data_IF_329831254742
#
_entry.id   IF_329831254742
#
_cell.length_a   1.000
_cell.length_b   1.000
_cell.length_c   1.000
_cell.angle_alpha   90.00
_cell.angle_beta   90.00
_cell.angle_gamma   90.00
#
_symmetry.space_group_name_H-M   'P 1'
#
loop_
_entity.id
_entity.type
_entity.pdbx_description
1 polymer ?
#
# COMPACT_ATOMS: atom_id res chain seq x y z
N UNK A 1 -0.64 -18.89 -1.26
CA UNK A 1 -1.64 -18.18 -0.03
C UNK A 1 -0.85 -17.32 0.33
N UNK A 2 0.22 -17.20 0.64
CA UNK A 2 1.21 -15.71 1.76
C UNK A 2 1.76 -14.73 1.04
N UNK A 3 1.97 -15.11 -0.59
CA UNK A 3 2.40 -13.77 -1.60
C UNK A 3 0.73 -13.42 -1.67
N UNK A 4 -0.06 -13.52 -2.05
CA UNK A 4 -1.62 -13.29 -2.22
C UNK A 4 -1.71 -12.48 -1.21
N UNK A 5 -1.80 -12.89 0.07
CA UNK A 5 -2.20 -12.06 1.23
C UNK A 5 -1.35 -11.28 1.82
N UNK A 6 -0.19 -10.97 1.19
CA UNK A 6 0.93 -9.94 1.09
C UNK A 6 0.77 -8.66 -0.04
N UNK A 7 0.21 -9.48 -0.97
CA UNK A 7 -0.23 -8.64 -2.14
C UNK A 7 -1.61 -7.56 -1.77
N UNK A 8 -2.78 -8.29 -0.77
CA UNK A 8 -4.09 -7.36 -0.78
C UNK A 8 -3.30 -6.58 0.26
N UNK A 9 -2.51 -6.70 1.36
CA UNK A 9 -2.30 -5.97 2.62
C UNK A 9 -2.02 -4.53 2.27
N UNK A 10 -0.91 -4.51 1.17
CA UNK A 10 0.20 -3.96 0.37
C UNK A 10 -0.91 -2.91 -0.83
N UNK A 11 -1.69 -3.41 -1.41
CA UNK A 11 -2.50 -2.46 -2.30
C UNK A 11 -3.59 -1.70 -0.98
N UNK A 12 -4.21 -2.10 -0.21
CA UNK A 12 -4.58 -1.13 0.75
C UNK A 12 -4.08 -0.47 1.31
N UNK A 13 -2.87 -0.53 1.70
CA UNK A 13 -1.49 0.75 2.38
C UNK A 13 -1.53 1.34 1.40
N UNK A 14 -1.36 0.93 0.04
CA UNK A 14 -0.99 1.88 -1.11
C UNK A 14 -2.16 3.34 -1.25
N UNK A 15 -3.43 2.54 -1.11
CA UNK A 15 -4.80 3.04 -1.39
C UNK A 15 -4.51 4.64 -0.16
N UNK A 16 -3.69 3.94 0.92
CA UNK A 16 -4.34 4.99 1.91
C UNK A 16 -2.99 5.94 2.15
N UNK A 17 -1.86 5.29 1.86
CA UNK A 17 -0.98 6.50 1.74
C UNK A 17 -1.24 7.71 0.71
N UNK A 18 -2.13 7.30 -0.40
CA UNK A 18 -1.99 8.07 -1.54
C UNK A 18 -3.37 9.26 -0.63
N UNK A 19 -4.44 8.37 -0.33
CA UNK A 19 -5.21 9.11 0.62
C UNK A 19 -4.78 10.29 1.21
N UNK A 20 -3.51 10.94 1.49
CA UNK A 20 -2.80 11.25 2.78
C UNK A 20 -2.72 10.59 4.22
N UNK A 21 -3.02 9.44 4.50
CA UNK A 21 -2.58 9.00 5.72
C UNK A 21 -1.02 8.92 6.04
N UNK A 22 -0.97 9.08 7.23
CA UNK A 22 0.25 9.00 7.76
C UNK A 22 0.67 7.24 7.44
N UNK A 23 2.17 7.01 7.41
CA UNK A 23 2.91 5.69 7.43
C UNK A 23 2.27 4.61 8.75
N UNK A 24 2.78 5.91 10.15
CA UNK A 24 2.92 4.59 10.87
C UNK A 24 1.00 4.86 11.25
N UNK A 25 0.02 5.04 10.79
CA UNK A 25 -1.11 4.58 11.47
C UNK A 25 -1.59 4.06 9.97
N UNK A 26 -0.92 3.83 8.87
CA UNK A 26 -1.66 2.73 7.48
C UNK A 26 -1.09 1.72 8.34
N UNK A 27 0.45 1.58 8.95
CA UNK A 27 0.98 0.52 9.28
C UNK A 27 0.11 -0.68 10.00
N UNK A 28 -0.29 0.33 11.07
CA UNK A 28 -1.22 -0.32 11.95
C UNK A 28 -2.46 -1.04 11.37
N UNK A 29 -3.27 0.07 11.09
CA UNK A 29 -4.34 -0.49 10.45
C UNK A 29 -4.13 -1.61 9.24
N UNK A 30 -3.27 -1.49 8.44
CA UNK A 30 -3.26 -2.39 6.82
C UNK A 30 -2.52 -3.89 8.08
N UNK A 31 -1.98 -4.32 8.79
CA UNK A 31 -1.61 -5.21 9.94
C UNK A 31 -0.09 -5.73 9.20
N UNK A 32 0.35 -4.19 9.67
CA UNK A 32 1.95 -4.59 9.59
C UNK A 32 2.38 -4.27 11.01
N UNK A 33 3.61 -5.21 11.49
CA UNK A 33 3.68 -4.64 12.87
C UNK A 33 4.19 -3.70 13.07
N UNK A 34 5.09 -3.21 12.26
CA UNK A 34 6.09 -1.52 12.79
C UNK A 34 5.62 -0.96 10.92
N UNK A 35 5.74 0.59 11.21
CA UNK A 35 6.76 1.52 10.11
C UNK A 35 7.52 0.47 9.26
N UNK A 36 8.59 0.02 9.61
CA UNK A 36 9.51 -0.41 9.12
C UNK A 36 9.04 -1.88 8.24
N UNK A 37 8.29 -2.56 8.68
CA UNK A 37 7.87 -3.50 8.06
C UNK A 37 6.75 -3.03 7.05
N UNK A 38 6.59 -1.76 6.51
CA UNK A 38 5.21 -1.00 5.63
C UNK A 38 6.32 -1.04 4.53
N UNK A 39 7.48 -0.13 4.97
CA UNK A 39 8.58 0.14 4.06
C UNK A 39 9.34 -0.97 3.06
N UNK A 40 9.95 -1.97 4.30
CA UNK A 40 10.29 -3.32 3.36
C UNK A 40 9.16 -3.57 2.67
N UNK A 41 8.15 -3.98 2.64
CA UNK A 41 7.25 -4.30 1.73
C UNK A 41 6.66 -3.55 0.20
N UNK A 42 6.74 -1.98 0.60
CA UNK A 42 6.62 -0.78 -0.10
C UNK A 42 7.68 -0.46 -1.36
N UNK A 43 8.91 -0.71 -0.72
CA UNK A 43 9.98 -1.25 -1.64
C UNK A 43 10.27 -1.86 -2.15
N UNK A 44 9.81 -3.23 -1.82
CA UNK A 44 9.79 -4.44 -2.32
C UNK A 44 8.67 -4.63 -3.70
N UNK A 45 7.60 -4.27 -3.38
CA UNK A 45 6.57 -4.07 -4.71
C UNK A 45 6.87 -2.81 -6.02
N UNK A 46 7.38 -1.46 -5.36
CA UNK A 46 7.38 -0.64 -6.06
C UNK A 46 8.91 0.09 -5.97
N UNK A 47 9.61 -0.40 -5.78
CA UNK A 47 10.97 0.19 -5.59
C UNK A 47 11.15 1.96 -5.27
N UNK A 48 10.02 2.53 -4.63
CA UNK A 48 9.71 3.72 -4.02
C UNK A 48 9.53 3.52 -2.59
N UNK A 49 9.36 4.66 -1.70
CA UNK A 49 9.80 4.47 -0.38
C UNK A 49 8.43 4.93 0.13
N UNK A 50 7.35 4.72 0.89
CA UNK A 50 6.49 5.27 0.84
C UNK A 50 5.46 6.81 0.85
N UNK A 51 6.93 7.66 1.43
CA UNK A 51 6.59 9.26 1.30
C UNK A 51 6.56 9.20 -0.53
N UNK A 52 7.25 8.83 -1.38
CA UNK A 52 7.32 9.03 -2.57
C UNK A 52 5.76 8.20 -3.46
N UNK A 53 5.17 7.00 -2.94
CA UNK A 53 4.33 6.50 -2.94
C UNK A 53 3.14 7.38 -2.98
N UNK A 54 2.83 8.13 -1.73
CA UNK A 54 1.98 8.90 -1.37
C UNK A 54 1.75 10.09 -2.07
N UNK A 55 2.07 10.69 -3.18
CA UNK A 55 2.48 11.49 -4.09
C UNK A 55 2.56 11.00 -5.31
N UNK A 56 2.37 10.13 -5.64
CA UNK A 56 1.98 9.02 -7.19
C UNK A 56 0.67 8.24 -7.20
N UNK A 57 -0.24 9.19 -7.68
CA UNK A 57 -1.50 8.81 -7.72
C UNK A 57 -1.86 7.86 -8.84
N UNK A 58 -1.23 7.05 -9.94
CA UNK A 58 -0.91 6.23 -10.59
C UNK A 58 -1.08 4.77 -9.81
N UNK A 59 -0.89 5.13 -8.65
CA UNK A 59 -0.43 3.80 -7.59
C UNK A 59 -1.45 3.36 -6.66
N UNK A 60 -2.19 4.31 -7.31
CA UNK A 60 -3.70 3.55 -6.30
C UNK A 60 -5.14 3.74 -7.38
N UNK A 61 -4.45 3.88 -8.66
CA UNK A 61 -5.56 3.66 -10.00
C UNK A 61 -6.66 2.73 -10.31
N UNK A 62 -5.52 1.30 -9.16
CA UNK A 62 -6.44 -0.41 -9.08
C UNK A 62 -8.17 -0.09 -9.42
N UNK A 63 -8.64 0.74 -8.96
CA UNK A 63 -10.19 0.74 -8.75
C UNK A 63 -10.76 1.22 -10.39
N UNK A 64 -9.97 1.80 -11.03
CA UNK A 64 -10.25 2.79 -12.04
C UNK A 64 -9.52 1.59 -13.54
N UNK A 65 -8.63 0.83 -12.68
CA UNK A 65 -7.94 0.08 -14.03
C UNK A 65 -8.82 -1.11 -13.97
N UNK A 66 -8.96 -1.97 -12.93
CA UNK A 66 -9.79 -3.24 -12.65
C UNK A 66 -11.03 -3.11 -12.11
N UNK A 67 -12.23 -2.37 -11.99
CA UNK A 67 -13.63 -2.15 -11.37
C UNK A 67 -13.81 -3.52 -11.14
N UNK A 68 -13.99 -4.04 -9.70
CA UNK A 68 -14.14 -5.10 -9.23
C UNK A 68 -15.62 -5.30 -9.29
N UNK A 69 -15.48 -6.41 -10.55
CA UNK A 69 -16.91 -7.29 -11.16
C UNK A 69 -17.40 -7.23 -10.00
N UNK A 70 -18.67 -6.62 -9.91
CA UNK A 70 -20.32 -7.01 -8.52
C UNK A 70 -20.93 -8.40 -9.46
#
# INVERSE_FOLDING_TARGET
>A
PKRAVKLVRFDHAVHRLVAGDGAARVAADAGYADQSHLHRDVVAFTGATPAAVAVEPFLAVDDLAWPATA
#
